data_IF_489241832308
#
_entry.id   IF_489241832308
#
_cell.length_a   1.000
_cell.length_b   1.000
_cell.length_c   1.000
_cell.angle_alpha   90.00
_cell.angle_beta   90.00
_cell.angle_gamma   90.00
#
_symmetry.space_group_name_H-M   'P 1'
#
loop_
_entity.id
_entity.type
_entity.pdbx_description
1 polymer ?
#
# COMPACT_ATOMS: atom_id res chain seq x y z
N UNK A 1 5.08 6.80 5.44
CA UNK A 1 4.19 8.01 4.86
C UNK A 1 3.05 7.63 4.77
N UNK A 2 1.59 8.14 4.59
CA UNK A 2 0.63 7.76 4.73
C UNK A 2 0.31 7.88 3.32
N UNK A 3 -0.61 7.31 2.35
CA UNK A 3 -0.84 7.74 1.03
C UNK A 3 -2.15 7.04 0.52
N UNK A 4 -2.14 7.46 -0.75
CA UNK A 4 -3.35 6.65 -1.15
C UNK A 4 -3.10 5.45 -1.49
N UNK A 5 -3.78 4.12 -1.51
CA UNK A 5 -3.43 2.73 -1.98
C UNK A 5 -3.17 2.37 -3.88
N UNK A 6 -3.92 3.39 -4.15
CA UNK A 6 -4.03 2.83 -5.96
C UNK A 6 -2.85 3.24 -6.53
N UNK A 7 -1.96 3.22 -5.67
CA UNK A 7 -0.70 3.43 -6.61
C UNK A 7 -0.20 1.49 -6.81
N UNK A 8 -0.78 0.77 -5.98
CA UNK A 8 -0.66 -0.39 -5.36
C UNK A 8 -0.99 -1.31 -6.61
N UNK A 9 -2.36 -1.03 -6.99
CA UNK A 9 -3.21 -1.77 -7.71
C UNK A 9 -3.18 -1.47 -9.01
N UNK A 10 -2.95 0.10 -9.38
CA UNK A 10 -3.40 0.29 -11.33
C UNK A 10 -1.79 -0.08 -11.28
N UNK A 11 -1.79 -0.79 -12.62
CA UNK A 11 -0.92 -1.03 -13.54
C UNK A 11 -0.40 0.02 -14.22
N UNK A 12 -0.82 1.62 -14.38
CA UNK A 12 -0.22 2.57 -14.80
C UNK A 12 1.39 2.77 -14.04
N UNK A 13 1.34 3.02 -12.71
CA UNK A 13 2.57 3.17 -11.39
C UNK A 13 3.17 1.98 -11.45
N UNK A 14 3.12 1.47 -13.02
CA UNK A 14 4.38 0.11 -12.78
C UNK A 14 5.83 0.78 -13.16
N UNK A 15 5.79 1.30 -13.69
CA UNK A 15 6.92 2.63 -13.09
C UNK A 15 7.62 2.83 -12.53
N UNK A 16 6.33 3.79 -11.40
CA UNK A 16 7.09 4.13 -10.23
C UNK A 16 7.40 2.81 -9.34
N UNK A 17 6.59 1.73 -9.74
CA UNK A 17 7.29 0.79 -8.48
C UNK A 17 8.59 0.40 -9.00
N UNK A 18 9.23 0.44 -10.26
CA UNK A 18 9.91 -0.24 -10.53
C UNK A 18 11.29 0.68 -10.17
N UNK A 19 11.09 2.13 -10.18
CA UNK A 19 12.39 3.11 -9.51
C UNK A 19 11.97 2.77 -8.20
N UNK A 20 10.86 2.80 -7.45
CA UNK A 20 11.03 2.71 -6.18
C UNK A 20 11.73 1.69 -5.62
N UNK A 21 11.80 0.45 -6.59
CA UNK A 21 12.40 -0.89 -5.99
C UNK A 21 13.45 -0.50 -6.58
N UNK A 22 14.26 0.12 -7.17
CA UNK A 22 15.68 0.70 -7.71
C UNK A 22 16.50 1.27 -6.71
N UNK A 23 15.25 2.37 -5.81
CA UNK A 23 16.05 3.60 -5.23
C UNK A 23 16.17 3.13 -3.61
N UNK A 24 15.48 2.00 -3.24
CA UNK A 24 15.22 1.83 -1.81
C UNK A 24 15.51 0.27 -2.02
N UNK A 25 16.49 -0.31 -0.34
CA UNK A 25 16.84 -0.99 -0.07
C UNK A 25 15.77 -1.79 0.28
N UNK A 26 14.69 -1.60 1.33
CA UNK A 26 13.58 -2.40 1.83
C UNK A 26 12.37 -1.03 1.81
N UNK A 27 11.28 -1.81 0.98
CA UNK A 27 10.05 -1.62 0.99
C UNK A 27 8.54 -1.99 1.87
N UNK A 28 8.42 -1.61 3.01
CA UNK A 28 7.00 -1.76 3.55
C UNK A 28 5.53 -1.64 2.96
N UNK A 29 4.90 -1.76 2.87
CA UNK A 29 3.84 -0.95 2.86
C UNK A 29 2.70 -2.14 3.33
N UNK A 30 1.45 -1.64 4.18
CA UNK A 30 0.73 -2.04 5.20
C UNK A 30 -0.26 -1.13 4.23
N UNK A 31 -1.83 -2.03 3.52
CA UNK A 31 -2.67 -1.54 2.76
C UNK A 31 -3.65 -1.74 4.23
N UNK A 32 -4.38 -0.10 4.18
CA UNK A 32 -5.67 -0.28 5.16
C UNK A 32 -6.93 -0.56 4.65
N UNK A 33 -6.44 -0.53 3.36
CA UNK A 33 -7.93 -0.79 2.37
C UNK A 33 -8.94 0.28 2.55
N UNK A 34 -10.29 0.34 2.96
CA UNK A 34 -11.23 0.90 3.04
C UNK A 34 -11.81 2.19 1.99
N UNK A 35 -11.91 1.32 0.63
CA UNK A 35 -11.80 2.26 -0.72
C UNK A 35 -13.22 2.02 -1.14
N UNK A 36 -14.46 2.87 -0.25
CA UNK A 36 -15.93 3.19 -0.54
C UNK A 36 -16.01 3.21 -2.15
N UNK A 37 -15.24 3.42 -3.04
CA UNK A 37 -15.66 3.78 -4.61
C UNK A 37 -15.93 2.32 -5.06
N UNK A 38 -14.46 1.13 -4.55
CA UNK A 38 -13.89 -0.16 -5.33
C UNK A 38 -15.49 -0.92 -4.19
N UNK A 39 -16.48 -0.43 -3.10
CA UNK A 39 -17.44 -1.10 -2.37
C UNK A 39 -16.53 -2.16 -1.66
N UNK A 40 -15.30 -2.07 -1.03
CA UNK A 40 -14.13 -3.35 -0.77
C UNK A 40 -15.32 -3.33 0.55
N UNK A 41 -15.14 -5.02 0.77
CA UNK A 41 -16.50 -5.88 1.90
C UNK A 41 -15.30 -5.83 2.76
N UNK A 42 -15.29 -6.02 4.12
CA UNK A 42 -14.42 -6.93 5.22
C UNK A 42 -14.86 -8.48 4.94
N UNK A 43 -13.80 -9.32 4.90
CA UNK A 43 -13.95 -10.83 5.11
C UNK A 43 -15.65 -11.32 5.83
N UNK A 44 -16.26 -10.79 6.89
CA UNK A 44 -17.05 -10.84 7.62
C UNK A 44 -18.84 -10.26 6.55
N UNK A 45 -17.97 -9.88 5.29
CA UNK A 45 -19.63 -9.29 4.69
C UNK A 45 -19.66 -7.93 4.86
N UNK A 46 -18.67 -7.03 6.26
CA UNK A 46 -19.42 -5.59 6.96
C UNK A 46 -18.71 -4.75 5.85
N UNK A 47 -19.42 -3.72 5.39
CA UNK A 47 -18.62 -2.94 4.76
C UNK A 47 -17.42 -2.14 5.02
N UNK A 48 -16.45 -2.50 4.71
CA UNK A 48 -14.57 -1.95 5.15
C UNK A 48 -14.86 -0.24 5.04
N UNK A 49 -14.93 0.08 6.41
CA UNK A 49 -14.62 1.54 6.39
C UNK A 49 -13.75 2.01 6.81
N UNK A 50 -13.49 3.20 6.08
CA UNK A 50 -12.04 3.99 5.72
C UNK A 50 -11.77 4.70 7.22
N UNK A 51 -10.23 4.48 7.66
CA UNK A 51 -9.94 4.60 9.15
C UNK A 51 -9.93 6.48 9.39
N UNK A 52 -10.23 7.40 7.83
CA UNK A 52 -9.74 8.68 7.68
C UNK A 52 -11.23 9.48 7.27
N UNK A 53 -12.04 9.02 6.96
CA UNK A 53 -13.17 9.50 6.67
C UNK A 53 -13.87 10.24 5.30
N UNK A 54 -12.55 9.28 4.30
CA UNK A 54 -12.44 9.64 3.11
C UNK A 54 -12.96 8.42 2.28
N UNK A 55 -13.60 8.61 0.98
CA UNK A 55 -13.40 7.18 0.38
C UNK A 55 -12.67 6.87 -0.26
N UNK A 56 -11.38 7.11 -0.78
CA UNK A 56 -10.60 6.30 -1.05
C UNK A 56 -9.55 5.68 -0.14
N UNK A 57 -9.20 4.97 -0.47
CA UNK A 57 -8.34 3.31 0.49
C UNK A 57 -7.00 4.14 0.36
N UNK A 58 -6.40 4.01 1.74
CA UNK A 58 -5.07 4.43 2.08
C UNK A 58 -3.78 3.20 2.58
N UNK A 59 -3.06 3.60 2.27
CA UNK A 59 -1.67 2.72 2.79
C UNK A 59 -0.62 3.35 3.77
N UNK A 60 -0.05 2.58 4.01
CA UNK A 60 1.22 3.26 4.95
C UNK A 60 2.31 2.41 4.24
N UNK A 61 3.12 3.12 3.51
CA UNK A 61 4.48 3.18 3.30
C UNK A 61 5.71 3.29 4.00
N UNK A 62 6.65 2.32 4.46
CA UNK A 62 7.83 2.52 5.01
C UNK A 62 8.88 2.31 3.63
N UNK A 63 9.72 3.40 3.80
CA UNK A 63 10.81 3.08 2.44
C UNK A 63 12.22 3.57 3.08
N UNK A 64 13.00 2.17 3.19
CA UNK A 64 14.25 2.17 3.74
C UNK A 64 15.47 2.40 2.52
N UNK A 65 16.17 2.87 2.77
CA UNK A 65 17.61 3.01 2.01
C UNK A 65 18.83 2.76 3.24
N UNK A 66 19.52 2.17 3.00
CA UNK A 66 20.50 1.56 4.17
C UNK A 66 21.61 2.06 2.93
N UNK A 67 22.99 2.59 3.87
CA UNK A 67 24.09 3.25 3.27
C UNK A 67 24.92 2.44 2.96
N UNK A 68 25.00 0.86 3.33
CA UNK A 68 25.52 -0.42 1.84
C UNK A 68 24.42 -0.87 1.47
N UNK A 69 24.44 -1.02 0.04
CA UNK A 69 23.76 -0.86 -1.00
C UNK A 69 23.32 -2.41 -1.23
N UNK A 70 22.15 -2.71 -0.72
CA UNK A 70 21.33 -4.35 0.05
C UNK A 70 20.41 -4.58 -1.21
N UNK A 71 20.36 -5.80 -1.76
CA UNK A 71 19.18 -5.97 -2.87
C UNK A 71 18.05 -5.64 -2.17
N UNK A 72 17.41 -5.14 -3.03
CA UNK A 72 15.95 -4.41 -2.53
C UNK A 72 15.23 -5.62 -2.24
N UNK A 73 14.32 -5.46 -0.38
CA UNK A 73 13.63 -6.60 -0.37
C UNK A 73 12.12 -5.88 0.14
N UNK A 74 11.12 -6.00 -1.63
CA UNK A 74 9.69 -5.70 -0.83
C UNK A 74 9.09 -6.40 0.13
N UNK A 75 8.46 -5.81 0.79
CA UNK A 75 7.62 -6.60 1.66
C UNK A 75 5.94 -6.39 1.87
N UNK A 76 5.14 -6.48 1.33
CA UNK A 76 3.71 -6.10 1.58
C UNK A 76 2.86 -6.99 2.29
N UNK A 77 2.00 -6.17 3.60
CA UNK A 77 1.45 -7.15 4.03
C UNK A 77 -0.41 -6.33 3.53
N UNK A 78 -1.25 -6.55 2.82
CA UNK A 78 -2.27 -6.86 2.74
C UNK A 78 -3.18 -6.55 4.40
N UNK A 79 -3.53 -5.52 5.01
CA UNK A 79 -4.09 -5.88 6.57
C UNK A 79 -5.51 -6.52 5.79
N UNK A 80 -5.68 -7.80 6.21
CA UNK A 80 -7.30 -8.09 5.78
C UNK A 80 -7.73 -7.76 7.70
N UNK A 81 -8.84 -6.70 7.42
CA UNK A 81 -9.05 -6.18 8.65
C UNK A 81 -10.26 -7.46 8.98
N UNK A 82 -9.79 -7.38 10.22
CA UNK A 82 -11.04 -8.57 11.39
C UNK A 82 -12.46 -7.97 11.01
#
# INVERSE_FOLDING_TARGET
MITNHSYLDNPTFRGMHWHLMRTFDEIYILDLHGNSLKKERCPDGSPDENVFDIRQGVAIAFLVKKKEGLPCRAVGTSGKKV
#
